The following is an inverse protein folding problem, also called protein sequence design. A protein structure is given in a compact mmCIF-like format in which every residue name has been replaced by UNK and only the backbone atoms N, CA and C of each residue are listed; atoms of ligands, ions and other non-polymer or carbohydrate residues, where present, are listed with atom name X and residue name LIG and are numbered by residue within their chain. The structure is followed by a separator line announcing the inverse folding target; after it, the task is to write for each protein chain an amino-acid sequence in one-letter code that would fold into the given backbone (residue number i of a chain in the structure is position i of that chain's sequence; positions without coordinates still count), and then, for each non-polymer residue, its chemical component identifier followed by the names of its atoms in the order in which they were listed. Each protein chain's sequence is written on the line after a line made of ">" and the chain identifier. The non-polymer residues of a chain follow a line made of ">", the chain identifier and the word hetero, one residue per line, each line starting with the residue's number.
data_IF_302554996056
#
_entry.id   IF_302554996056
#
_cell.length_a   1.000
_cell.length_b   1.000
_cell.length_c   1.000
_cell.angle_alpha   90.00
_cell.angle_beta   90.00
_cell.angle_gamma   90.00
#
_symmetry.space_group_name_H-M   'P 1'
#
loop_
_entity.id
_entity.type
_entity.pdbx_description
1 polymer ?
#
# COMPACT_ATOMS: atom_id res chain seq x y z
N UNK A 1 0.77 -4.87 -27.33
CA UNK A 1 1.15 -4.02 -26.52
C UNK A 1 0.73 -4.85 -25.26
N UNK A 2 -0.52 -4.83 -25.09
CA UNK A 2 -1.41 -5.86 -24.14
C UNK A 2 -0.78 -7.09 -24.21
N UNK A 3 -0.78 -8.01 -25.13
CA UNK A 3 -0.62 -9.10 -25.22
C UNK A 3 1.09 -9.87 -24.87
N UNK A 4 1.70 -8.99 -25.20
CA UNK A 4 3.45 -8.86 -24.46
C UNK A 4 3.32 -8.94 -23.02
N UNK A 5 2.45 -7.42 -22.92
CA UNK A 5 2.62 -7.66 -21.26
C UNK A 5 2.07 -8.70 -20.61
N UNK A 6 0.97 -8.86 -21.37
CA UNK A 6 0.03 -10.30 -20.52
C UNK A 6 1.01 -11.81 -20.30
N UNK A 7 1.88 -11.84 -21.68
CA UNK A 7 2.57 -12.98 -21.42
C UNK A 7 3.83 -12.99 -20.29
N UNK A 8 4.42 -12.01 -20.18
CA UNK A 8 5.69 -11.72 -19.41
C UNK A 8 4.86 -11.30 -17.68
N UNK A 9 3.54 -11.15 -17.33
CA UNK A 9 3.00 -11.43 -16.43
C UNK A 9 2.93 -13.11 -15.81
N UNK A 10 2.30 -13.42 -16.85
CA UNK A 10 1.65 -15.25 -16.79
C UNK A 10 3.55 -15.73 -16.59
N UNK A 11 4.31 -15.44 -16.73
CA UNK A 11 5.55 -16.25 -16.97
C UNK A 11 5.86 -15.88 -15.40
N UNK A 12 5.61 -14.75 -14.83
CA UNK A 12 6.46 -14.21 -13.55
C UNK A 12 5.41 -14.71 -12.17
N UNK A 13 4.15 -15.26 -12.49
CA UNK A 13 3.22 -15.40 -11.25
C UNK A 13 3.29 -17.01 -11.01
N UNK A 14 3.30 -17.19 -9.73
CA UNK A 14 3.17 -18.34 -8.98
C UNK A 14 1.58 -19.22 -9.68
N UNK A 15 1.76 -19.87 -9.39
CA UNK A 15 0.55 -21.28 -9.74
C UNK A 15 -0.56 -20.83 -9.14
N UNK A 16 -0.64 -20.09 -7.73
CA UNK A 16 -1.69 -19.98 -6.98
C UNK A 16 -2.52 -18.64 -7.78
N UNK A 17 -1.28 -17.50 -7.96
CA UNK A 17 -1.20 -16.23 -8.73
C UNK A 17 -2.27 -16.36 -9.81
N UNK A 18 -1.53 -17.22 -10.68
CA UNK A 18 -2.03 -17.64 -12.04
C UNK A 18 -3.80 -17.94 -11.77
N UNK A 19 -3.90 -18.96 -11.25
CA UNK A 19 -5.35 -19.46 -11.51
C UNK A 19 -6.28 -18.34 -10.93
N UNK A 20 -5.27 -17.27 -10.16
CA UNK A 20 -6.59 -16.39 -10.04
C UNK A 20 -6.80 -14.97 -10.87
N UNK A 21 -5.95 -14.89 -11.89
CA UNK A 21 -5.55 -13.90 -12.57
C UNK A 21 -6.07 -14.39 -14.59
N UNK A 22 -5.67 -15.47 -14.85
CA UNK A 22 -5.35 -15.95 -15.72
C UNK A 22 -6.51 -15.60 -16.93
N UNK A 23 -7.64 -15.58 -16.42
CA UNK A 23 -8.91 -15.18 -17.13
C UNK A 23 -9.09 -14.04 -17.81
N UNK A 24 -8.13 -13.28 -16.81
CA UNK A 24 -8.82 -11.82 -17.62
C UNK A 24 -7.65 -10.85 -18.96
N UNK A 25 -8.59 -10.76 -19.65
CA UNK A 25 -8.04 -10.37 -21.44
C UNK A 25 -6.94 -9.39 -21.16
N UNK A 26 -7.04 -8.79 -20.06
CA UNK A 26 -6.13 -7.09 -19.93
C UNK A 26 -5.09 -7.22 -19.40
N UNK A 27 -3.97 -6.99 -19.49
CA UNK A 27 -2.47 -6.86 -18.57
C UNK A 27 -2.71 -6.42 -17.49
N UNK A 28 -3.43 -5.29 -17.72
CA UNK A 28 -4.07 -3.71 -16.98
C UNK A 28 -4.78 -4.61 -15.75
N UNK A 29 -5.51 -5.33 -15.98
CA UNK A 29 -6.97 -6.29 -15.15
C UNK A 29 -5.90 -7.05 -14.29
N UNK A 30 -4.96 -7.37 -15.05
CA UNK A 30 -4.09 -8.92 -13.77
C UNK A 30 -3.47 -8.07 -13.21
N UNK A 31 -2.55 -6.76 -13.66
CA UNK A 31 -1.95 -6.10 -12.40
C UNK A 31 -2.65 -5.08 -11.41
N UNK A 32 -3.91 -4.96 -11.58
CA UNK A 32 -5.00 -3.75 -10.48
C UNK A 32 -5.28 -5.08 -9.47
N UNK A 33 -5.73 -6.21 -10.52
CA UNK A 33 -5.86 -7.60 -9.22
C UNK A 33 -4.75 -7.86 -8.16
N UNK A 34 -3.26 -8.05 -8.74
CA UNK A 34 -2.30 -8.53 -8.00
C UNK A 34 -1.83 -7.18 -7.08
N UNK A 35 -2.38 -6.36 -7.32
CA UNK A 35 -1.54 -5.16 -6.94
C UNK A 35 -2.49 -4.70 -5.66
N UNK A 36 -3.92 -5.07 -5.97
CA UNK A 36 -4.87 -4.98 -5.20
C UNK A 36 -4.78 -5.94 -3.57
N UNK A 37 -4.02 -7.38 -4.28
CA UNK A 37 -4.39 -8.07 -3.33
C UNK A 37 -2.97 -8.32 -2.31
N UNK A 38 -2.08 -7.57 -3.00
CA UNK A 38 -0.61 -7.62 -2.20
C UNK A 38 -0.64 -6.05 -1.44
N UNK A 39 -0.95 -5.25 -2.01
CA UNK A 39 -0.78 -3.78 -1.12
C UNK A 39 -2.61 -3.73 -0.68
N UNK A 40 -3.35 -4.24 -0.93
CA UNK A 40 -4.49 -3.65 0.19
C UNK A 40 -4.99 -2.48 -1.47
N UNK A 41 -6.88 -2.69 -1.18
CA UNK A 41 -7.39 -1.49 -1.98
C UNK A 41 -6.85 -0.42 -1.03
N UNK A 42 -7.22 0.74 -1.98
CA UNK A 42 -7.36 2.40 -1.72
C UNK A 42 -8.07 2.46 0.15
N UNK A 43 -9.50 2.13 -0.24
CA UNK A 43 -10.01 1.85 1.06
C UNK A 43 -9.10 1.08 2.37
N UNK A 44 -9.12 0.31 2.22
CA UNK A 44 -7.99 -0.52 3.48
C UNK A 44 -7.03 0.64 3.47
N UNK A 45 -6.07 0.67 2.59
CA UNK A 45 -4.99 2.07 3.17
C UNK A 45 -5.74 2.76 3.43
N UNK A 46 -6.91 3.53 3.55
CA UNK A 46 -7.08 4.34 3.91
C UNK A 46 -7.71 4.13 5.06
N UNK A 47 -8.21 3.24 5.43
CA UNK A 47 -8.81 2.59 7.30
C UNK A 47 -7.12 2.82 7.98
N UNK A 48 -6.39 2.13 7.71
CA UNK A 48 -5.17 1.48 8.12
C UNK A 48 -4.63 3.06 8.91
N UNK A 49 -4.51 4.16 7.81
CA UNK A 49 -3.77 5.87 8.13
C UNK A 49 -4.94 6.33 9.32
N UNK A 50 -5.90 6.35 9.11
CA UNK A 50 -6.92 6.54 10.12
C UNK A 50 -7.02 5.94 11.72
N UNK A 51 -6.63 4.53 10.89
CA UNK A 51 -6.16 3.92 12.38
C UNK A 51 -5.16 4.52 13.47
N UNK A 52 -4.68 5.03 12.27
CA UNK A 52 -2.75 5.27 12.20
C UNK A 52 -3.01 6.69 13.56
N UNK A 53 -3.86 7.87 12.79
CA UNK A 53 -4.24 8.86 13.03
C UNK A 53 -4.55 8.66 14.20
N UNK A 54 -5.43 7.96 14.37
CA UNK A 54 -6.45 7.99 15.75
C UNK A 54 -5.51 7.30 16.74
N UNK A 55 -4.56 6.50 16.74
CA UNK A 55 -3.56 5.85 17.77
C UNK A 55 -2.83 7.30 18.37
N UNK A 56 -2.25 8.32 17.49
CA UNK A 56 -0.95 9.32 17.43
C UNK A 56 -1.91 10.36 18.22
N UNK A 57 -3.02 10.36 17.89
CA UNK A 57 -4.19 11.36 18.65
C UNK A 57 -4.55 11.07 20.38
N UNK A 58 -4.50 9.76 20.49
CA UNK A 58 -4.34 9.17 21.91
C UNK A 58 -3.38 8.84 22.57
N UNK A 59 -2.28 8.72 21.52
CA UNK A 59 -1.11 8.40 22.31
C UNK A 59 -1.01 9.73 23.17
N UNK A 60 -0.45 9.43 24.59
CA UNK A 60 0.34 10.03 25.72
C UNK A 60 1.78 9.14 25.76
N UNK A 61 2.47 9.85 26.33
CA UNK A 61 3.85 9.82 26.44
C UNK A 61 3.89 9.25 28.02
N UNK A 62 4.51 7.86 27.84
CA UNK A 62 4.70 7.41 29.22
C UNK A 62 5.83 8.07 29.82
N UNK A 63 5.68 8.15 31.29
CA UNK A 63 6.99 8.83 32.28
C UNK A 63 8.29 8.36 31.91
N UNK A 64 7.97 6.56 31.56
CA UNK A 64 9.05 6.16 31.46
C UNK A 64 9.90 5.88 30.07
N UNK A 65 9.13 6.56 29.05
CA UNK A 65 9.26 6.56 27.92
C UNK A 65 10.63 7.39 27.48
N UNK A 66 11.42 7.42 26.50
CA UNK A 66 12.13 8.30 25.82
C UNK A 66 11.42 9.51 25.16
N UNK A 67 12.38 10.77 24.85
CA UNK A 67 11.72 11.54 23.79
C UNK A 67 11.93 10.86 22.57
N UNK A 68 13.11 10.75 22.11
CA UNK A 68 13.65 10.02 21.16
C UNK A 68 12.39 9.01 20.68
N UNK A 69 11.99 8.05 21.42
CA UNK A 69 11.12 6.56 20.88
C UNK A 69 9.82 7.56 20.43
N UNK A 70 9.00 8.91 20.96
CA UNK A 70 7.94 9.61 20.60
C UNK A 70 8.13 9.91 19.88
N UNK A 71 9.59 11.30 19.08
CA UNK A 71 10.04 11.87 17.89
C UNK A 71 10.05 10.88 16.87
N UNK A 72 10.47 9.18 17.12
CA UNK A 72 10.45 8.15 16.12
C UNK A 72 8.89 7.99 15.50
N UNK A 73 8.12 7.60 16.41
CA UNK A 73 6.94 7.53 15.84
C UNK A 73 6.24 8.47 15.34
N UNK A 74 6.43 9.57 15.83
CA UNK A 74 5.97 10.77 14.95
C UNK A 74 6.42 10.88 13.53
N UNK A 75 7.83 10.49 13.61
CA UNK A 75 8.20 10.83 12.03
C UNK A 75 7.64 9.73 11.06
N UNK A 76 7.47 8.23 11.82
CA UNK A 76 7.10 7.29 10.74
C UNK A 76 5.51 7.52 10.36
N UNK A 77 4.71 8.30 11.06
CA UNK A 77 3.37 8.77 10.93
C UNK A 77 3.45 9.93 9.67
N UNK A 78 4.68 11.27 9.88
CA UNK A 78 4.80 12.13 8.91
C UNK A 78 5.97 11.59 7.80
N UNK A 79 6.29 10.81 7.51
CA UNK A 79 6.96 10.13 6.94
C UNK A 79 5.79 9.30 5.54
N UNK A 80 4.74 8.50 6.48
CA UNK A 80 3.81 7.81 5.42
C UNK A 80 2.48 8.91 4.80
N UNK A 81 2.70 9.83 5.68
CA UNK A 81 1.47 11.32 5.16
C UNK A 81 2.58 12.03 3.99
N UNK A 82 3.62 12.18 3.71
CA UNK A 82 4.34 12.90 2.96
C UNK A 82 4.79 11.74 1.50
N UNK A 83 4.31 10.63 1.86
CA UNK A 83 4.38 9.49 0.72
C UNK A 83 3.31 9.54 0.12
N UNK A 84 2.31 9.97 0.65
CA UNK A 84 0.61 10.15 0.31
C UNK A 84 0.73 11.28 -0.78
N UNK A 85 1.45 12.27 -0.19
CA UNK A 85 1.39 13.86 -1.21
C UNK A 85 2.56 13.62 -2.23
N UNK A 86 3.35 12.90 -2.18
CA UNK A 86 4.43 12.66 -3.44
C UNK A 86 3.20 12.00 -4.50
N UNK A 87 2.46 10.93 -3.87
CA UNK A 87 1.83 9.95 -4.94
C UNK A 87 0.96 10.81 -5.75
N UNK A 88 0.14 11.23 -4.72
CA UNK A 88 -1.26 12.06 -5.20
C UNK A 88 -0.69 13.48 -5.95
N UNK A 89 0.76 14.39 -6.55
CA UNK A 89 1.08 14.91 -7.52
C UNK A 89 1.88 14.36 -8.51
N UNK A 90 2.25 12.70 -8.46
CA UNK A 90 2.57 12.47 -9.41
C UNK A 90 1.44 11.69 -10.40
N UNK A 91 0.46 11.21 -9.56
CA UNK A 91 -0.65 10.69 -10.39
C UNK A 91 -1.59 11.87 -10.99
N UNK A 92 -1.87 12.69 -10.83
CA UNK A 92 -2.46 14.53 -11.44
C UNK A 92 -1.99 14.90 -12.46
#
# INVERSE_FOLDING_TARGET
>A
MNSKARNVLMCALSEEEYTKVHSFRSAKQMWDTLALTYEGSLEVKHNKLSLLVRKYELFEMEESESIQTMLYFSFIIFNYFLGKYILFIHNS
#
